data_IF_874097209640
#
_entry.id   IF_874097209640
#
_cell.length_a   1.000
_cell.length_b   1.000
_cell.length_c   1.000
_cell.angle_alpha   90.00
_cell.angle_beta   90.00
_cell.angle_gamma   90.00
#
_symmetry.space_group_name_H-M   'P 1'
#
loop_
_entity.id
_entity.type
_entity.pdbx_description
1 polymer ?
#
# COMPACT_ATOMS: atom_id res chain seq x y z
N UNK A 1 13.08 -14.22 -21.32
CA UNK A 1 14.02 -14.40 -20.27
C UNK A 1 14.41 -13.49 -19.16
N UNK A 2 14.57 -11.85 -20.07
CA UNK A 2 14.56 -10.96 -19.28
C UNK A 2 13.30 -10.77 -18.26
N UNK A 3 12.61 -10.73 -18.80
CA UNK A 3 11.09 -10.19 -18.42
C UNK A 3 10.88 -10.64 -17.61
N UNK A 4 10.83 -11.86 -16.93
CA UNK A 4 10.52 -12.85 -15.70
C UNK A 4 11.55 -12.38 -14.76
N UNK A 5 12.55 -12.26 -15.10
CA UNK A 5 13.85 -11.64 -14.04
C UNK A 5 13.36 -10.60 -13.38
N UNK A 6 13.05 -9.37 -14.06
CA UNK A 6 12.68 -8.11 -13.98
C UNK A 6 11.40 -8.07 -13.00
N UNK A 7 10.17 -8.87 -13.78
CA UNK A 7 8.81 -9.59 -12.64
C UNK A 7 8.67 -9.90 -11.56
N UNK A 8 9.99 -10.89 -11.45
CA UNK A 8 10.37 -11.31 -10.26
C UNK A 8 11.18 -10.78 -9.06
N UNK A 9 12.11 -9.60 -9.59
CA UNK A 9 12.80 -8.84 -8.60
C UNK A 9 11.56 -7.54 -8.06
N UNK A 10 11.13 -7.45 -9.17
CA UNK A 10 9.68 -6.57 -8.74
C UNK A 10 8.91 -6.77 -7.47
N UNK A 11 8.40 -8.39 -7.77
CA UNK A 11 7.44 -8.99 -7.09
C UNK A 11 8.05 -9.13 -5.56
N UNK A 12 9.54 -9.36 -5.23
CA UNK A 12 10.28 -9.88 -3.77
C UNK A 12 10.82 -8.63 -3.46
N UNK A 13 10.76 -7.37 -3.82
CA UNK A 13 10.92 -6.14 -3.29
C UNK A 13 9.71 -5.63 -2.82
N UNK A 14 8.06 -5.97 -3.77
CA UNK A 14 6.94 -5.75 -3.21
C UNK A 14 6.58 -6.86 -1.73
N UNK A 15 7.29 -8.04 -1.94
CA UNK A 15 6.45 -8.88 -0.41
C UNK A 15 7.86 -8.24 0.76
N UNK A 16 9.21 -8.00 0.29
CA UNK A 16 10.44 -7.40 1.07
C UNK A 16 9.75 -6.06 2.21
N UNK A 17 9.31 -5.28 1.38
CA UNK A 17 8.34 -3.69 1.64
C UNK A 17 7.29 -4.14 2.18
N UNK A 18 6.82 -5.18 2.28
CA UNK A 18 5.12 -5.54 2.94
C UNK A 18 5.88 -6.24 4.20
N UNK A 19 6.79 -7.31 4.22
CA UNK A 19 7.13 -7.71 5.17
C UNK A 19 7.53 -6.39 6.43
N UNK A 20 8.71 -5.68 6.17
CA UNK A 20 9.22 -4.52 6.69
C UNK A 20 7.92 -3.57 7.48
N UNK A 21 7.00 -3.76 6.58
CA UNK A 21 5.76 -2.90 7.28
C UNK A 21 5.39 -3.25 7.79
N UNK A 22 5.01 -4.28 7.91
CA UNK A 22 4.29 -5.31 8.89
C UNK A 22 5.10 -5.24 10.61
N UNK A 23 6.35 -5.78 10.06
CA UNK A 23 7.06 -5.56 11.36
C UNK A 23 7.25 -4.60 12.15
N UNK A 24 6.90 -2.90 11.62
CA UNK A 24 6.35 -1.47 11.99
C UNK A 24 5.85 -1.87 12.85
N UNK A 25 4.53 -2.20 12.32
CA UNK A 25 3.14 -2.28 13.49
C UNK A 25 3.22 -3.53 14.44
N UNK A 26 3.90 -4.20 14.56
CA UNK A 26 3.62 -5.43 15.32
C UNK A 26 3.07 -5.13 17.01
N UNK A 27 4.21 -4.47 17.11
CA UNK A 27 3.71 -3.98 18.55
C UNK A 27 2.96 -2.56 18.83
N UNK A 28 2.68 -1.93 18.18
CA UNK A 28 2.03 -0.61 18.02
C UNK A 28 0.30 -0.96 18.72
N UNK A 29 0.47 -0.34 19.94
CA UNK A 29 -1.61 -0.45 21.20
C UNK A 29 -1.88 -0.21 19.54
N UNK A 30 -3.37 -0.56 19.54
CA UNK A 30 -4.72 -0.37 18.97
C UNK A 30 -5.26 0.94 18.99
N UNK A 31 -5.00 2.16 20.47
CA UNK A 31 -5.53 2.86 20.58
C UNK A 31 -4.62 3.89 20.22
N UNK A 32 -3.41 3.60 19.43
CA UNK A 32 -2.14 4.82 19.16
C UNK A 32 -2.55 4.49 17.67
N UNK A 33 -3.52 3.91 17.16
CA UNK A 33 -3.34 3.40 15.73
C UNK A 33 -4.20 5.06 14.98
N UNK A 34 -4.94 5.58 15.66
CA UNK A 34 -5.49 6.60 15.24
C UNK A 34 -4.85 8.72 15.68
N UNK A 35 -3.75 7.84 16.57
CA UNK A 35 -3.26 9.06 17.35
C UNK A 35 -2.26 10.08 16.24
N UNK A 36 -2.24 11.35 16.16
CA UNK A 36 -1.41 12.69 15.65
C UNK A 36 -0.51 12.83 16.48
N UNK A 37 0.72 12.20 16.59
CA UNK A 37 1.48 12.50 17.92
C UNK A 37 1.70 14.22 17.81
N UNK A 38 1.52 14.72 16.21
CA UNK A 38 1.34 16.23 15.87
C UNK A 38 0.35 16.71 14.60
N UNK A 39 -0.43 17.91 14.80
CA UNK A 39 -1.10 18.29 13.91
C UNK A 39 -0.63 18.51 12.60
N UNK A 40 -1.33 17.73 11.64
CA UNK A 40 -1.14 17.68 9.76
C UNK A 40 0.03 16.49 9.83
N UNK A 41 -0.25 15.15 10.72
CA UNK A 41 1.11 14.44 9.88
C UNK A 41 -0.25 13.60 10.05
N UNK A 42 -0.07 12.22 9.01
CA UNK A 42 -0.94 11.08 9.22
C UNK A 42 -0.96 10.23 10.27
N UNK A 43 -1.46 9.29 10.64
CA UNK A 43 -1.80 8.66 12.03
C UNK A 43 -1.68 7.13 11.29
N UNK A 44 -1.32 6.26 12.01
CA UNK A 44 -0.75 4.90 11.41
C UNK A 44 -1.92 4.21 10.50
N UNK A 45 -3.18 4.31 11.15
CA UNK A 45 -4.50 3.68 10.49
C UNK A 45 -4.28 4.20 9.31
N UNK A 46 -4.39 5.52 8.78
CA UNK A 46 -4.13 6.48 7.51
C UNK A 46 -3.37 5.73 6.69
N UNK A 47 -1.90 5.88 7.02
CA UNK A 47 -0.73 5.01 6.59
C UNK A 47 -1.07 3.46 5.70
N UNK A 48 -1.66 2.69 6.87
CA UNK A 48 -1.88 1.13 6.19
C UNK A 48 -2.97 1.22 5.51
N UNK A 49 -4.00 1.91 5.69
CA UNK A 49 -5.06 2.15 4.46
C UNK A 49 -4.76 2.97 3.60
N UNK A 50 -4.05 3.81 3.31
CA UNK A 50 -3.91 4.37 2.09
C UNK A 50 -2.29 3.28 1.19
N UNK A 51 -1.65 2.34 2.04
CA UNK A 51 -0.70 1.29 1.48
C UNK A 51 -1.47 0.51 0.42
N UNK A 52 -2.56 0.09 1.45
CA UNK A 52 -3.51 -1.00 0.22
C UNK A 52 -4.45 -0.46 -0.84
N UNK A 53 -4.77 0.92 -0.44
CA UNK A 53 -5.10 1.90 -1.97
C UNK A 53 -4.42 1.72 -2.87
N UNK A 54 -2.88 2.16 -2.67
CA UNK A 54 -1.88 2.42 -3.61
C UNK A 54 -1.35 1.40 -4.40
N UNK A 55 -1.39 0.26 -3.16
CA UNK A 55 -1.11 -1.16 -4.22
C UNK A 55 -2.03 -1.90 -4.97
N UNK A 56 -3.54 -2.07 -4.88
CA UNK A 56 -4.93 -1.90 -5.74
C UNK A 56 -4.27 -1.17 -6.82
N UNK A 57 -4.26 0.48 -7.14
CA UNK A 57 -4.14 1.53 -7.91
C UNK A 57 -2.77 0.95 -9.05
N UNK A 58 -1.54 0.84 -7.99
CA UNK A 58 -0.40 0.30 -8.74
C UNK A 58 -0.06 -1.27 -9.50
N UNK A 59 -0.57 -2.21 -9.03
CA UNK A 59 -0.40 -3.86 -8.87
C UNK A 59 -1.82 -4.04 -9.74
N UNK A 60 -3.17 -3.64 -9.42
CA UNK A 60 -3.65 -4.44 -10.19
C UNK A 60 -4.09 -3.29 -10.85
N UNK A 61 -4.86 -2.54 -10.60
CA UNK A 61 -5.96 -1.36 -11.54
C UNK A 61 -4.70 -0.71 -12.65
N UNK A 62 -3.30 -0.60 -12.69
CA UNK A 62 -2.68 -0.01 -14.14
C UNK A 62 -1.96 -1.21 -14.75
N UNK A 63 -2.11 -2.22 -14.28
CA UNK A 63 -1.66 -3.66 -15.14
C UNK A 63 -2.45 -3.72 -16.00
N UNK A 64 -3.87 -3.81 -15.20
CA UNK A 64 -4.98 -4.78 -15.73
C UNK A 64 -6.38 -4.13 -16.00
N UNK A 65 -6.33 -2.81 -15.46
CA UNK A 65 -7.27 -2.25 -15.51
C UNK A 65 -8.78 -2.66 -14.22
N UNK A 66 -9.70 -2.02 -14.18
CA UNK A 66 -10.95 -2.34 -12.99
C UNK A 66 -11.95 -3.46 -13.85
N UNK A 67 -11.99 -4.55 -12.71
CA UNK A 67 -12.42 -5.73 -12.99
C UNK A 67 -13.74 -5.87 -12.13
N UNK A 68 -14.79 -6.55 -11.64
CA UNK A 68 -15.99 -6.58 -10.99
C UNK A 68 -15.91 -6.96 -9.73
N UNK A 69 -14.96 -7.86 -9.91
CA UNK A 69 -14.00 -8.96 -8.44
C UNK A 69 -13.36 -7.51 -7.61
N UNK A 70 -12.95 -6.76 -8.31
CA UNK A 70 -12.46 -5.66 -7.50
C UNK A 70 -12.76 -4.59 -6.63
N UNK A 71 -14.20 -4.88 -6.77
CA UNK A 71 -15.22 -3.67 -5.65
C UNK A 71 -15.65 -4.82 -4.09
N UNK A 72 -14.78 -6.53 -3.98
CA UNK A 72 -14.70 -6.97 -2.97
C UNK A 72 -13.70 -7.06 -2.49
N UNK A 73 -12.61 -6.12 -2.80
CA UNK A 73 -11.26 -5.91 -2.53
C UNK A 73 -11.32 -4.37 -1.41
N UNK A 74 -11.61 -3.59 -2.01
CA UNK A 74 -12.25 -2.58 -1.20
C UNK A 74 -13.69 -1.72 -1.66
N UNK A 75 -14.30 -1.31 -1.05
CA UNK A 75 -15.27 0.00 -0.79
C UNK A 75 -14.93 0.91 -1.51
N UNK A 76 -15.70 2.03 -2.65
CA UNK A 76 -15.40 3.27 -2.56
C UNK A 76 -15.38 4.27 -1.55
N UNK A 77 -16.16 3.64 -0.75
CA UNK A 77 -15.82 4.56 0.57
C UNK A 77 -14.19 4.59 0.98
N UNK A 78 -13.90 3.45 1.33
CA UNK A 78 -12.93 2.94 1.70
C UNK A 78 -11.66 4.08 0.81
N UNK A 79 -12.08 3.53 -0.41
CA UNK A 79 -10.57 4.00 -1.24
C UNK A 79 -10.70 5.65 -1.05
N UNK A 80 -11.92 6.19 -1.44
CA UNK A 80 -11.96 7.75 -0.52
C UNK A 80 -11.49 8.46 0.61
N UNK A 81 -11.51 7.53 1.87
CA UNK A 81 -11.26 8.19 2.72
C UNK A 81 -9.50 7.54 2.73
N UNK A 82 -8.62 7.05 2.53
CA UNK A 82 -7.60 6.86 2.20
C UNK A 82 -6.67 7.18 0.88
N UNK A 83 -7.14 8.14 0.16
CA UNK A 83 -6.77 8.80 -1.14
C UNK A 83 -5.80 9.82 -0.75
N UNK A 84 -4.73 9.69 -1.92
CA UNK A 84 -3.79 11.34 -1.87
C UNK A 84 -4.70 12.68 -1.60
N UNK A 85 -4.50 12.99 -0.71
CA UNK A 85 -5.26 14.32 -0.76
C UNK A 85 -6.06 14.50 0.47
N UNK A 86 -6.48 13.13 0.87
CA UNK A 86 -7.60 13.32 2.22
C UNK A 86 -6.94 13.75 3.57
N UNK A 87 -7.82 14.40 4.13
CA UNK A 87 -7.35 14.91 5.50
C UNK A 87 -7.27 13.78 6.65
N UNK A 88 -6.31 13.48 7.41
CA UNK A 88 -6.99 12.73 8.58
C UNK A 88 -7.58 13.32 9.49
N UNK A 89 -8.78 12.55 9.78
CA UNK A 89 -9.38 13.18 11.17
C UNK A 89 -8.83 12.30 12.60
N UNK A 90 -8.47 13.06 13.27
CA UNK A 90 -7.85 12.72 14.64
C UNK A 90 -9.18 11.17 15.63
N UNK A 91 -10.62 11.37 14.89
CA UNK A 91 -11.38 10.61 15.75
C UNK A 91 -11.11 9.31 14.65
N UNK A 92 -11.16 8.39 15.84
CA UNK A 92 -11.15 7.12 15.32
C UNK A 92 -12.71 6.77 14.45
N UNK A 93 -13.58 7.38 15.31
CA UNK A 93 -15.28 6.94 14.77
C UNK A 93 -15.37 7.45 13.16
N UNK A 94 -14.37 8.40 12.79
CA UNK A 94 -14.37 8.40 11.12
C UNK A 94 -13.84 7.50 10.44
N UNK A 95 -13.30 6.44 11.05
CA UNK A 95 -12.59 5.46 10.27
C UNK A 95 -12.90 4.10 10.24
N UNK A 96 -13.26 2.96 9.41
CA UNK A 96 -13.14 1.96 9.41
C UNK A 96 -12.45 1.20 10.28
N UNK A 97 -13.27 -0.04 11.98
CA UNK A 97 -12.13 -0.61 12.31
C UNK A 97 -11.10 -1.03 12.49
N UNK A 98 -9.57 -1.02 12.87
CA UNK A 98 -8.45 -1.23 12.59
C UNK A 98 -8.39 -2.80 11.66
N UNK A 99 -9.18 -3.77 12.58
CA UNK A 99 -9.17 -4.78 11.44
C UNK A 99 -9.53 -4.90 9.88
N UNK A 100 -10.72 -4.13 9.75
CA UNK A 100 -11.35 -3.71 8.48
C UNK A 100 -10.09 -3.20 7.89
N UNK A 101 -9.19 -2.86 8.06
CA UNK A 101 -8.16 -2.18 7.49
C UNK A 101 -7.19 -2.34 7.03
N UNK A 102 -6.69 -3.51 7.97
CA UNK A 102 -5.57 -4.47 8.02
C UNK A 102 -6.57 -5.79 7.11
N UNK A 103 -7.85 -6.19 7.06
CA UNK A 103 -8.48 -7.19 6.26
C UNK A 103 -7.96 -6.48 4.72
N UNK A 104 -8.29 -5.31 4.11
CA UNK A 104 -8.37 -4.62 3.23
C UNK A 104 -6.61 -4.48 2.91
N UNK A 105 -5.86 -4.40 3.26
CA UNK A 105 -4.43 -4.43 3.39
C UNK A 105 -4.11 -5.88 2.52
N UNK A 106 -4.58 -6.93 3.88
CA UNK A 106 -3.90 -8.17 3.20
C UNK A 106 -4.95 -9.05 1.67
N UNK A 107 -6.25 -8.47 1.50
CA UNK A 107 -6.70 -9.05 1.00
C UNK A 107 -6.28 -8.64 -0.82
N UNK A 108 -5.83 -7.16 -0.54
CA UNK A 108 -5.16 -6.73 -1.57
C UNK A 108 -3.75 -6.99 -1.99
N UNK A 109 -3.44 -7.41 -0.88
CA UNK A 109 -2.01 -7.85 -1.19
C UNK A 109 -1.61 -9.03 -1.57
N UNK A 110 -3.09 -10.31 -0.89
CA UNK A 110 -2.94 -11.61 -1.38
C UNK A 110 -2.85 -11.32 -2.98
N UNK A 111 -4.46 -10.59 -3.43
CA UNK A 111 -4.47 -10.38 -4.97
C UNK A 111 -3.72 -9.96 -5.44
N UNK A 112 -2.48 -9.07 -5.48
CA UNK A 112 -1.69 -8.22 -6.03
C UNK A 112 -0.59 -9.50 -6.64
N UNK A 113 -0.45 -10.47 -5.47
CA UNK A 113 0.47 -11.70 -5.82
C UNK A 113 0.02 -12.91 -6.68
N UNK A 114 -0.78 -13.36 -6.01
CA UNK A 114 -1.92 -13.88 -7.34
C UNK A 114 -1.91 -13.05 -8.84
N UNK A 115 -1.93 -12.17 -8.78
CA UNK A 115 -2.06 -11.59 -10.14
C UNK A 115 -0.68 -11.82 -11.10
N UNK A 116 0.64 -11.41 -9.80
CA UNK A 116 1.87 -11.12 -10.41
C UNK A 116 2.50 -12.60 -10.85
N UNK A 117 2.12 -13.90 -10.04
CA UNK A 117 2.43 -15.18 -10.29
C UNK A 117 1.21 -15.59 -11.82
N UNK A 118 0.86 -14.94 -12.43
CA UNK A 118 0.00 -15.25 -13.40
C UNK A 118 0.41 -13.74 -14.18
N UNK A 119 1.07 -13.20 -14.52
CA UNK A 119 1.18 -12.06 -14.99
C UNK A 119 1.82 -12.26 -16.89
N UNK A 120 1.11 -11.61 -17.94
CA UNK A 120 0.96 -11.85 -18.83
C UNK A 120 2.79 -10.96 -18.96
N UNK A 121 3.52 -11.38 -19.25
CA UNK A 121 4.99 -10.98 -19.48
C UNK A 121 5.01 -10.07 -20.85
N UNK A 122 4.54 -10.39 -21.62
CA UNK A 122 4.44 -9.46 -22.92
C UNK A 122 3.98 -7.92 -22.96
N UNK A 123 3.23 -7.57 -21.86
CA UNK A 123 2.97 -6.54 -21.32
C UNK A 123 3.65 -5.52 -20.13
N UNK A 124 4.74 -6.52 -20.25
CA UNK A 124 5.64 -6.08 -18.79
C UNK A 124 6.09 -4.85 -19.23
N UNK A 125 6.23 -4.09 -20.69
CA UNK A 125 6.88 -2.93 -21.10
C UNK A 125 5.80 -2.14 -21.16
N UNK A 126 4.80 -2.10 -21.64
CA UNK A 126 3.68 -1.47 -21.84
C UNK A 126 3.50 0.05 -21.27
N UNK A 127 3.17 0.81 -21.77
CA UNK A 127 2.24 2.22 -21.10
C UNK A 127 1.93 1.87 -20.51
N UNK A 128 1.66 2.81 -19.57
CA UNK A 128 0.06 2.89 -18.65
C UNK A 128 -0.74 4.26 -19.26
N UNK A 129 -1.90 4.60 -19.19
CA UNK A 129 -2.56 5.09 -19.78
C UNK A 129 -1.95 6.61 -18.99
N UNK A 130 -2.27 6.35 -17.27
CA UNK A 130 -2.32 7.13 -16.37
C UNK A 130 -1.22 7.36 -15.48
N UNK A 131 0.67 7.14 -16.31
CA UNK A 131 1.68 7.31 -15.44
C UNK A 131 1.38 7.66 -14.17
N UNK A 132 1.96 6.68 -12.82
CA UNK A 132 2.37 7.41 -11.93
C UNK A 132 3.79 8.20 -11.17
N UNK A 133 3.79 9.58 -10.84
CA UNK A 133 5.27 9.46 -10.33
C UNK A 133 5.72 9.81 -11.59
N UNK A 134 7.38 9.43 -11.43
CA UNK A 134 8.09 9.29 -13.06
C UNK A 134 7.47 8.11 -13.55
N UNK A 135 7.13 6.89 -13.47
CA UNK A 135 6.81 5.48 -14.27
C UNK A 135 5.90 6.10 -15.43
N UNK A 136 6.56 5.45 -16.14
CA UNK A 136 4.96 5.09 -17.35
C UNK A 136 4.84 4.03 -18.10
N UNK A 137 5.56 2.93 -17.44
CA UNK A 137 5.14 1.53 -17.68
C UNK A 137 5.08 0.70 -16.75
N UNK A 138 4.15 0.02 -17.08
CA UNK A 138 3.79 -1.52 -16.24
C UNK A 138 4.39 -1.90 -15.20
N UNK A 139 5.94 -2.10 -15.77
CA UNK A 139 6.73 -2.69 -14.56
C UNK A 139 7.58 -1.50 -13.83
N UNK A 140 7.58 0.02 -14.51
CA UNK A 140 7.73 1.02 -13.50
C UNK A 140 6.80 1.09 -12.50
N UNK A 141 5.52 1.31 -12.71
CA UNK A 141 4.55 0.83 -11.65
C UNK A 141 4.64 -0.39 -10.73
N UNK A 142 4.99 -1.57 -11.00
CA UNK A 142 5.55 -2.70 -10.44
C UNK A 142 6.85 -2.30 -9.54
N UNK A 143 8.08 -1.87 -10.02
CA UNK A 143 8.87 -1.12 -8.85
C UNK A 143 8.58 -0.18 -8.07
N UNK A 144 7.81 0.83 -8.64
CA UNK A 144 7.37 1.95 -7.85
C UNK A 144 5.91 1.60 -6.22
N UNK A 145 5.24 0.46 -6.72
CA UNK A 145 4.84 0.21 -5.56
C UNK A 145 5.62 -0.36 -4.34
N UNK A 146 7.14 -1.25 -4.43
CA UNK A 146 7.91 -1.22 -3.36
C UNK A 146 8.08 -0.08 -3.23
N UNK A 147 9.15 0.73 -3.87
CA UNK A 147 9.08 1.93 -3.32
C UNK A 147 8.08 2.95 -2.19
N UNK A 148 7.25 3.22 -3.00
CA UNK A 148 6.10 3.83 -2.62
C UNK A 148 5.94 3.05 -0.74
N UNK A 149 5.48 1.97 -0.84
CA UNK A 149 5.40 1.29 0.33
C UNK A 149 6.46 1.36 1.42
N UNK A 150 8.17 1.33 1.10
CA UNK A 150 8.74 1.73 2.05
C UNK A 150 8.72 3.25 2.59
N UNK A 151 8.44 4.23 1.47
CA UNK A 151 8.37 5.65 1.93
C UNK A 151 7.41 5.86 2.92
N UNK A 152 6.26 5.30 3.24
CA UNK A 152 5.56 5.24 4.48
C UNK A 152 5.89 4.37 5.00
N UNK A 153 6.48 3.24 5.10
CA UNK A 153 7.26 2.53 6.02
C UNK A 153 8.17 3.30 6.88
N UNK A 154 9.04 4.03 6.29
CA UNK A 154 9.77 5.26 6.50
C UNK A 154 8.93 6.26 7.58
N UNK A 155 7.42 6.69 7.43
CA UNK A 155 6.54 7.61 7.84
C UNK A 155 6.40 7.01 9.41
N UNK A 156 6.18 6.04 9.00
CA UNK A 156 5.25 4.64 10.46
C UNK A 156 6.50 4.31 11.53
N UNK A 157 7.93 4.67 10.60
CA UNK A 157 8.92 4.11 11.79
C UNK A 157 9.37 5.90 12.48
N UNK A 158 8.63 6.72 11.58
CA UNK A 158 8.85 7.99 12.42
C UNK A 158 7.66 8.42 13.77
N UNK A 159 6.45 7.77 13.29
CA UNK A 159 5.56 7.90 14.00
C UNK A 159 5.39 7.00 14.88
N UNK A 160 6.46 6.04 14.89
CA UNK A 160 6.45 5.30 16.15
C UNK A 160 7.31 5.40 17.00
N UNK A 161 8.19 6.47 16.86
CA UNK A 161 9.22 7.25 17.62
C UNK A 161 8.63 8.27 18.62
N UNK A 162 7.70 8.89 17.97
CA UNK A 162 6.84 9.84 18.50
C UNK A 162 5.83 9.63 19.29
N UNK A 163 5.34 8.38 19.24
CA UNK A 163 4.92 7.30 19.90
C UNK A 163 5.59 6.59 21.26
N UNK A 164 6.74 6.87 21.59
CA UNK A 164 8.31 6.22 22.42
C UNK A 164 8.49 4.76 22.01
N UNK A 165 8.09 4.37 20.75
CA UNK A 165 8.52 3.05 20.44
C UNK A 165 9.96 3.04 19.91
N UNK A 166 10.59 2.17 19.99
CA UNK A 166 11.94 1.77 20.01
C UNK A 166 11.77 1.54 18.02
N UNK A 167 13.20 1.89 17.38
CA UNK A 167 13.16 1.62 16.38
C UNK A 167 13.40 0.06 15.99
N UNK A 168 12.97 -0.42 14.62
CA UNK A 168 12.60 -1.78 14.28
C UNK A 168 13.98 -1.64 13.09
N UNK A 169 14.24 -2.56 12.79
CA UNK A 169 15.75 -2.60 12.17
C UNK A 169 15.14 -3.97 10.98
#
# INVERSE_FOLDING_TARGET
>A
MAERVLLEAARNQIVDARRYTLSLLDDIDQNEWFRQPQTGLNHIAWQVGHLAMAMYGLVLFRQRGRVEEDLDLMSSTFRKKFSRGSTPADSADDYPPISEILEVLNRVYDRALEYLDNYPLEQLNDPVDEPYAAYATKLGCLIFCAHHEMLHAGQIGMLRRLLGKPPVR
#
